data_IF_118706876211
#
_entry.id   IF_118706876211
#
_cell.length_a   1.000
_cell.length_b   1.000
_cell.length_c   1.000
_cell.angle_alpha   90.00
_cell.angle_beta   90.00
_cell.angle_gamma   90.00
#
_symmetry.space_group_name_H-M   'P 1'
#
loop_
_entity.id
_entity.type
_entity.pdbx_description
1 polymer ?
#
# COMPACT_ATOMS: atom_id res chain seq x y z
N UNK A 1 13.84 7.49 -59.70
CA UNK A 1 15.00 8.61 -59.41
C UNK A 1 15.13 7.93 -58.01
N UNK A 2 16.21 6.99 -57.41
CA UNK A 2 16.69 6.37 -55.88
C UNK A 2 16.67 7.33 -55.11
N UNK A 3 16.70 7.00 -53.84
CA UNK A 3 17.59 7.44 -52.47
C UNK A 3 17.04 6.45 -51.56
N UNK A 4 17.97 5.45 -51.24
CA UNK A 4 18.12 4.76 -50.36
C UNK A 4 19.28 5.74 -49.10
N UNK A 5 18.36 5.38 -47.71
CA UNK A 5 19.07 6.14 -46.96
C UNK A 5 19.54 4.57 -45.72
N UNK A 6 20.72 4.26 -45.80
CA UNK A 6 20.77 3.06 -44.92
C UNK A 6 20.59 3.17 -43.42
N UNK A 7 20.39 2.52 -43.06
CA UNK A 7 20.36 2.17 -41.33
C UNK A 7 21.69 1.24 -40.95
N UNK A 8 22.78 2.45 -40.52
CA UNK A 8 23.91 2.47 -40.00
C UNK A 8 23.85 1.52 -38.61
N UNK A 9 24.33 -0.08 -38.59
CA UNK A 9 23.94 -0.64 -37.31
C UNK A 9 25.29 -0.20 -35.97
N UNK A 10 25.37 0.26 -35.17
CA UNK A 10 26.18 0.43 -34.53
C UNK A 10 26.77 -0.82 -33.89
N UNK A 11 27.83 -1.23 -33.82
CA UNK A 11 29.17 -2.32 -33.91
C UNK A 11 28.97 -1.85 -32.30
N UNK A 12 29.45 -3.40 -31.10
CA UNK A 12 29.59 -2.85 -29.73
C UNK A 12 31.22 -2.59 -29.87
N UNK A 13 31.58 -1.72 -29.01
CA UNK A 13 32.87 -0.90 -28.55
C UNK A 13 33.59 -1.97 -27.69
N UNK A 14 34.61 -3.63 -28.02
CA UNK A 14 34.99 -4.02 -28.15
C UNK A 14 36.19 -3.16 -26.76
N UNK A 15 36.46 -3.54 -25.28
CA UNK A 15 36.89 -3.05 -24.56
C UNK A 15 38.26 -3.66 -24.73
N UNK A 16 39.42 -2.58 -25.24
CA UNK A 16 40.99 -3.22 -25.08
C UNK A 16 41.29 -2.96 -23.87
N UNK A 17 41.90 -4.27 -22.86
CA UNK A 17 42.93 -4.03 -21.47
C UNK A 17 44.01 -3.66 -22.02
N UNK A 18 44.17 -2.52 -21.33
CA UNK A 18 46.11 -2.01 -21.28
C UNK A 18 46.68 -2.73 -20.34
N UNK A 19 47.21 -4.11 -20.39
CA UNK A 19 48.46 -4.77 -19.38
C UNK A 19 49.38 -3.60 -18.86
N UNK A 20 49.68 -3.20 -17.14
CA UNK A 20 50.66 -2.61 -17.18
C UNK A 20 51.16 -3.22 -16.04
N UNK A 21 52.41 -3.76 -15.83
CA UNK A 21 52.69 -4.69 -14.97
C UNK A 21 53.77 -3.56 -13.94
N UNK A 22 53.44 -4.11 -12.46
CA UNK A 22 54.40 -4.22 -11.01
C UNK A 22 54.66 -2.77 -10.76
N UNK A 23 53.97 -3.14 -9.10
CA UNK A 23 54.33 -2.06 -8.08
C UNK A 23 53.82 -2.48 -6.87
N UNK A 24 53.60 -3.35 -6.01
CA UNK A 24 53.61 -3.50 -4.49
C UNK A 24 52.67 -2.45 -4.12
N UNK A 25 51.46 -2.65 -3.53
CA UNK A 25 50.86 -1.28 -2.85
C UNK A 25 49.36 -2.21 -2.34
N UNK A 26 48.83 -2.89 -1.50
CA UNK A 26 47.37 -3.77 -1.63
C UNK A 26 46.91 -2.86 -0.94
N UNK A 27 46.43 -1.78 -1.97
CA UNK A 27 45.08 -1.27 -1.64
C UNK A 27 43.80 -1.82 -1.88
N UNK A 28 43.35 -2.94 -0.97
CA UNK A 28 42.31 -3.30 -0.97
C UNK A 28 41.08 -2.44 -1.11
N UNK A 29 40.78 -1.89 -2.09
CA UNK A 29 39.56 -1.21 -2.85
C UNK A 29 38.36 -2.53 -2.65
N UNK A 30 37.72 -2.74 -1.81
CA UNK A 30 36.75 -3.31 -1.56
C UNK A 30 35.40 -2.83 -2.57
N UNK A 31 35.24 -3.32 -3.35
CA UNK A 31 33.97 -2.74 -4.21
C UNK A 31 32.85 -2.95 -3.32
N UNK A 32 32.58 -1.54 -2.99
CA UNK A 32 31.01 -1.35 -2.75
C UNK A 32 30.20 -2.42 -3.91
N UNK A 33 29.64 -3.31 -2.84
CA UNK A 33 28.94 -4.07 -3.47
C UNK A 33 27.53 -3.66 -3.76
N UNK A 34 26.96 -2.82 -4.98
CA UNK A 34 25.63 -2.20 -5.44
C UNK A 34 24.22 -3.19 -4.32
N UNK A 35 24.30 -2.54 -2.87
CA UNK A 35 23.26 -2.71 -2.02
C UNK A 35 22.26 -3.20 -2.90
N UNK A 36 21.56 -4.23 -3.11
CA UNK A 36 20.64 -4.79 -3.66
C UNK A 36 19.38 -4.24 -2.92
N UNK A 37 18.94 -3.15 -2.93
CA UNK A 37 17.49 -2.72 -2.89
C UNK A 37 16.53 -3.94 -3.09
N UNK A 38 16.16 -4.53 -2.01
CA UNK A 38 14.65 -5.50 -2.33
C UNK A 38 13.64 -4.93 -3.04
N UNK A 39 13.12 -4.94 -4.21
CA UNK A 39 12.14 -4.77 -5.08
C UNK A 39 10.94 -3.84 -3.84
N UNK A 40 10.59 -2.57 -4.36
CA UNK A 40 9.62 -2.50 -3.77
C UNK A 40 8.55 -3.03 -3.72
N UNK A 41 8.16 -3.50 -4.59
CA UNK A 41 6.93 -4.46 -4.31
C UNK A 41 7.37 -5.45 -2.88
N UNK A 42 7.96 -5.93 -2.71
CA UNK A 42 8.44 -6.84 -1.37
C UNK A 42 8.37 -5.71 -0.44
N UNK A 43 9.26 -4.33 0.09
CA UNK A 43 9.10 -3.68 0.94
C UNK A 43 7.55 -2.93 1.03
N UNK A 44 6.81 -2.51 -0.13
CA UNK A 44 5.40 -2.17 -0.13
C UNK A 44 4.65 -2.90 0.60
N UNK A 45 4.59 -4.78 -0.06
CA UNK A 45 4.11 -6.24 1.09
C UNK A 45 4.41 -5.86 1.95
N UNK A 46 5.88 -5.62 2.61
CA UNK A 46 6.20 -5.44 3.89
C UNK A 46 5.45 -4.22 4.20
N UNK A 47 5.12 -3.09 4.17
CA UNK A 47 4.74 -2.20 4.60
C UNK A 47 3.17 -2.53 4.79
N UNK A 48 2.49 -2.67 3.70
CA UNK A 48 0.67 -3.57 3.67
C UNK A 48 0.87 -4.43 4.86
N UNK A 49 1.68 -5.35 4.47
CA UNK A 49 1.66 -6.47 6.13
C UNK A 49 1.40 -5.64 7.41
N UNK A 50 2.04 -4.42 7.55
CA UNK A 50 2.43 -4.02 8.70
C UNK A 50 1.26 -2.97 9.45
N UNK A 51 0.94 -2.45 8.17
CA UNK A 51 -0.43 -1.54 8.38
C UNK A 51 -1.72 -2.02 8.62
N UNK A 52 -1.82 -3.42 9.37
CA UNK A 52 -2.89 -3.97 9.73
C UNK A 52 -4.06 -4.31 8.81
N UNK A 53 -3.35 -4.77 7.73
CA UNK A 53 -3.98 -5.36 6.17
C UNK A 53 -3.53 -6.43 5.78
N UNK A 54 -3.53 -7.36 7.38
CA UNK A 54 -3.51 -8.67 6.77
C UNK A 54 -4.70 -9.08 7.62
N UNK A 55 -5.32 -9.98 6.55
CA UNK A 55 -6.63 -10.69 6.59
C UNK A 55 -6.59 -11.37 8.17
N UNK A 56 -7.47 -10.76 8.95
CA UNK A 56 -7.32 -11.73 10.42
C UNK A 56 -7.35 -12.69 10.73
N UNK A 57 -6.44 -13.25 11.80
CA UNK A 57 -6.77 -14.66 12.06
C UNK A 57 -7.86 -14.79 11.77
N UNK A 58 -7.89 -16.80 11.32
CA UNK A 58 -9.58 -17.28 11.47
C UNK A 58 -9.89 -17.31 12.72
N UNK A 59 -10.80 -16.49 13.58
CA UNK A 59 -11.42 -17.05 15.13
C UNK A 59 -12.03 -18.69 15.08
N UNK A 60 -12.11 -19.35 15.85
CA UNK A 60 -12.93 -20.28 15.98
C UNK A 60 -14.44 -20.44 15.61
N UNK A 61 -15.30 -21.66 14.97
CA UNK A 61 -16.33 -21.15 14.36
C UNK A 61 -17.32 -20.13 14.85
N UNK A 62 -17.41 -19.06 14.54
CA UNK A 62 -18.82 -18.28 14.86
C UNK A 62 -20.15 -19.23 14.33
N UNK A 63 -20.87 -19.31 14.78
CA UNK A 63 -21.97 -20.20 14.69
C UNK A 63 -22.74 -20.00 13.62
N UNK A 64 -22.89 -20.80 12.26
CA UNK A 64 -23.71 -20.55 10.95
C UNK A 64 -24.21 -19.86 10.43
N UNK A 65 -23.87 -18.35 10.54
CA UNK A 65 -24.89 -16.96 10.13
C UNK A 65 -24.30 -16.90 8.38
N UNK A 66 -25.53 -17.77 7.81
CA UNK A 66 -25.95 -17.70 6.08
C UNK A 66 -25.64 -16.24 5.30
N UNK A 67 -26.20 -15.59 5.91
CA UNK A 67 -25.94 -14.34 5.26
C UNK A 67 -26.44 -12.85 5.98
N UNK A 68 -25.82 -12.05 5.84
CA UNK A 68 -25.98 -10.35 5.83
C UNK A 68 -26.53 -9.86 5.06
N UNK A 69 -28.22 -9.18 5.01
CA UNK A 69 -28.75 -8.39 4.05
C UNK A 69 -29.23 -7.15 4.51
N UNK A 70 -28.85 -5.78 3.76
CA UNK A 70 -29.57 -4.64 3.82
C UNK A 70 -30.84 -4.40 2.92
N UNK A 71 -31.82 -4.67 3.76
CA UNK A 71 -33.24 -4.37 3.03
C UNK A 71 -33.89 -2.99 3.80
N UNK A 72 -33.55 -2.27 2.77
CA UNK A 72 -33.97 -0.54 2.79
C UNK A 72 -32.69 0.11 3.45
N UNK A 73 -33.50 0.42 5.26
CA UNK A 73 -32.66 1.57 5.87
C UNK A 73 -31.86 -0.29 7.20
N UNK A 74 -32.66 -1.27 6.85
CA UNK A 74 -32.13 -2.31 8.00
C UNK A 74 -31.29 -3.50 7.45
N UNK A 75 -30.68 -3.63 8.55
CA UNK A 75 -29.96 -4.67 8.60
C UNK A 75 -30.34 -5.91 8.77
N UNK A 76 -30.51 -6.82 8.38
CA UNK A 76 -31.14 -8.39 8.70
C UNK A 76 -29.43 -8.98 8.67
N UNK A 77 -29.67 -10.39 9.67
CA UNK A 77 -28.90 -11.65 9.58
C UNK A 77 -30.00 -12.39 9.69
N UNK A 78 -30.17 -13.47 8.44
CA UNK A 78 -29.92 -14.58 8.39
C UNK A 78 -29.55 -15.75 8.51
N UNK A 79 -30.26 -16.83 9.06
CA UNK A 79 -29.71 -17.69 9.44
C UNK A 79 -30.65 -18.76 8.66
N UNK A 80 -30.17 -20.23 7.69
CA UNK A 80 -30.65 -21.29 7.18
C UNK A 80 -30.19 -22.54 7.68
N UNK A 81 -30.95 -23.67 8.56
CA UNK A 81 -30.41 -25.08 8.60
C UNK A 81 -30.95 -25.98 7.94
N UNK A 82 -30.12 -26.49 6.99
CA UNK A 82 -30.73 -27.06 5.69
C UNK A 82 -31.33 -27.05 5.34
N UNK A 83 -32.27 -27.72 4.92
CA UNK A 83 -33.67 -27.39 3.92
C UNK A 83 -34.77 -26.54 4.62
N UNK A 84 -34.47 -25.96 5.62
CA UNK A 84 -35.59 -25.45 6.82
C UNK A 84 -35.56 -23.86 6.35
N UNK A 85 -36.87 -23.11 6.55
CA UNK A 85 -36.98 -21.89 6.17
C UNK A 85 -35.71 -20.95 6.36
N UNK A 86 -35.82 -19.72 6.03
CA UNK A 86 -34.43 -19.09 5.97
C UNK A 86 -35.21 -18.04 7.22
N UNK A 87 -34.70 -17.64 8.42
CA UNK A 87 -35.24 -17.00 9.33
C UNK A 87 -34.35 -15.53 9.45
N UNK A 88 -34.40 -14.50 9.48
CA UNK A 88 -34.08 -13.56 9.65
C UNK A 88 -34.41 -12.52 10.42
N UNK A 89 -33.40 -11.84 11.16
CA UNK A 89 -33.85 -10.95 12.08
C UNK A 89 -33.32 -9.56 12.27
N UNK A 90 -33.79 -8.20 12.13
CA UNK A 90 -32.96 -7.31 12.02
C UNK A 90 -32.25 -7.39 13.60
N UNK A 91 -30.97 -6.39 13.54
CA UNK A 91 -29.81 -6.40 14.21
C UNK A 91 -29.95 -4.59 14.19
N UNK A 92 -30.45 -3.66 13.09
CA UNK A 92 -29.80 -2.44 13.51
C UNK A 92 -30.34 -1.95 11.99
N UNK A 93 -30.29 -0.21 11.88
CA UNK A 93 -30.42 0.58 10.76
C UNK A 93 -29.35 0.94 10.46
N UNK A 94 -29.59 1.69 9.16
CA UNK A 94 -28.61 2.82 8.97
C UNK A 94 -27.46 2.49 8.58
N UNK A 95 -26.50 3.55 8.06
CA UNK A 95 -25.32 3.42 7.48
C UNK A 95 -24.28 2.91 8.12
N UNK A 96 -24.01 3.27 9.45
CA UNK A 96 -23.24 3.23 10.28
C UNK A 96 -22.96 1.81 11.13
N UNK A 97 -24.31 1.11 11.15
CA UNK A 97 -24.55 -0.07 11.52
C UNK A 97 -23.81 -1.19 10.77
N UNK A 98 -24.43 -0.97 9.40
CA UNK A 98 -24.11 -1.73 8.62
C UNK A 98 -22.74 -1.23 8.09
N UNK A 99 -21.93 -0.25 7.99
CA UNK A 99 -20.21 -0.15 8.18
C UNK A 99 -20.02 -1.04 9.23
N UNK A 100 -20.02 -0.78 10.67
CA UNK A 100 -19.87 -1.45 11.76
C UNK A 100 -19.86 -2.77 11.70
N UNK A 101 -21.06 -3.63 11.34
CA UNK A 101 -21.33 -4.74 10.99
C UNK A 101 -20.27 -5.32 10.24
N UNK A 102 -20.24 -4.92 9.10
CA UNK A 102 -19.21 -5.36 8.06
C UNK A 102 -17.57 -4.99 8.57
N UNK A 103 -17.19 -4.12 9.11
CA UNK A 103 -15.94 -3.93 9.85
C UNK A 103 -15.54 -5.10 10.59
N UNK A 104 -16.92 -5.47 11.30
CA UNK A 104 -16.33 -6.83 12.47
C UNK A 104 -16.32 -7.85 12.08
N UNK A 105 -17.24 -8.34 11.11
CA UNK A 105 -17.05 -9.25 9.91
C UNK A 105 -15.41 -9.52 9.34
N UNK A 106 -15.05 -8.33 8.57
CA UNK A 106 -14.11 -8.22 8.31
C UNK A 106 -12.83 -8.75 9.53
N UNK A 107 -13.37 -7.96 10.49
CA UNK A 107 -12.11 -8.61 11.75
C UNK A 107 -12.26 -9.71 12.13
N UNK A 108 -13.60 -10.34 12.03
CA UNK A 108 -13.56 -11.68 12.26
C UNK A 108 -13.02 -12.96 10.99
N UNK A 109 -12.03 -12.42 9.60
CA UNK A 109 -11.88 -13.12 8.90
C UNK A 109 -13.16 -13.56 8.02
N UNK A 110 -14.26 -12.99 8.31
CA UNK A 110 -15.43 -13.83 7.48
C UNK A 110 -15.20 -12.30 6.65
N UNK A 111 -14.87 -12.95 5.28
CA UNK A 111 -14.29 -11.83 4.53
C UNK A 111 -15.25 -11.78 3.36
N UNK A 112 -15.81 -13.26 2.94
CA UNK A 112 -16.97 -13.16 2.03
C UNK A 112 -18.19 -12.56 2.36
N UNK A 113 -18.41 -12.45 3.86
CA UNK A 113 -19.65 -11.62 4.40
C UNK A 113 -19.76 -10.45 4.33
N UNK A 114 -18.00 -9.99 4.85
CA UNK A 114 -17.96 -8.65 4.78
C UNK A 114 -17.82 -7.87 3.52
N UNK A 115 -17.49 -8.99 2.59
CA UNK A 115 -17.19 -8.46 0.79
C UNK A 115 -19.39 -7.51 0.48
N UNK A 116 -19.89 -8.86 0.54
CA UNK A 116 -21.24 -8.61 0.49
C UNK A 116 -21.86 -7.38 0.62
N UNK A 117 -21.64 -7.52 2.31
CA UNK A 117 -22.45 -6.21 3.21
C UNK A 117 -21.63 -4.91 2.66
N UNK A 118 -20.27 -5.07 2.48
CA UNK A 118 -20.03 -3.50 1.50
C UNK A 118 -20.60 -3.14 0.40
N UNK A 119 -20.39 -4.16 -0.64
CA UNK A 119 -21.49 -3.89 -1.90
C UNK A 119 -22.94 -3.63 -1.65
N UNK A 120 -23.65 -3.95 -0.47
CA UNK A 120 -24.51 -3.56 -0.51
C UNK A 120 -24.99 -2.21 -0.01
N UNK A 121 -24.04 -2.29 1.46
CA UNK A 121 -23.92 -0.63 1.68
C UNK A 121 -23.30 0.37 0.62
N UNK A 122 -22.79 0.37 -0.47
CA UNK A 122 -22.58 1.10 -1.24
C UNK A 122 -23.63 0.69 -2.56
N UNK A 123 -24.53 -0.15 -2.79
CA UNK A 123 -25.40 0.02 -3.36
C UNK A 123 -26.80 1.22 -2.45
N UNK A 124 -26.84 0.99 -1.88
CA UNK A 124 -27.73 2.02 -0.51
C UNK A 124 -27.48 2.79 -0.13
N UNK A 125 -25.90 4.09 0.14
CA UNK A 125 -25.22 4.40 0.78
C UNK A 125 -24.63 4.96 -1.24
N UNK A 126 -24.72 5.42 -1.70
CA UNK A 126 -23.33 5.66 -2.74
C UNK A 126 -22.89 7.10 -2.39
N UNK A 127 -22.84 7.59 -1.61
CA UNK A 127 -22.56 8.95 -1.64
C UNK A 127 -21.64 8.57 -0.12
N UNK A 128 -21.48 7.69 0.55
CA UNK A 128 -20.56 7.61 1.66
C UNK A 128 -18.99 7.16 0.93
N UNK A 129 -17.86 7.73 1.15
CA UNK A 129 -16.58 7.19 0.87
C UNK A 129 -16.48 5.88 1.37
N UNK A 130 -16.09 6.19 3.16
CA UNK A 130 -16.14 5.33 3.91
C UNK A 130 -16.19 3.64 3.38
N UNK A 131 -17.52 3.75 2.82
CA UNK A 131 -17.83 1.95 2.49
C UNK A 131 -17.15 1.65 1.24
N UNK A 132 -16.54 2.47 0.12
CA UNK A 132 -15.73 2.47 -1.02
C UNK A 132 -14.30 2.25 -0.42
N UNK A 133 -13.79 2.67 0.32
CA UNK A 133 -12.44 2.83 0.73
C UNK A 133 -12.36 1.65 2.16
N UNK A 134 -13.14 1.02 2.63
CA UNK A 134 -13.22 -0.34 2.97
C UNK A 134 -13.27 -1.67 2.35
N UNK A 135 -14.08 -1.33 1.02
CA UNK A 135 -14.21 -2.25 -0.01
C UNK A 135 -12.98 -2.61 -0.66
N UNK A 136 -12.11 -1.79 -0.97
CA UNK A 136 -10.93 -1.25 -1.75
C UNK A 136 -9.71 -2.01 -0.50
N UNK A 137 -9.84 -1.61 0.84
CA UNK A 137 -9.37 -2.36 1.69
C UNK A 137 -9.12 -4.30 1.32
N UNK A 138 -10.48 -4.39 1.68
CA UNK A 138 -10.60 -5.80 1.90
C UNK A 138 -9.86 -6.71 0.22
N UNK A 139 -10.30 -5.99 -0.81
CA UNK A 139 -10.09 -6.66 -1.86
C UNK A 139 -8.35 -6.45 -2.72
N UNK A 140 -7.67 -5.07 -1.60
CA UNK A 140 -6.07 -5.35 -1.99
C UNK A 140 -5.41 -6.71 -1.07
N UNK A 141 -6.39 -6.54 0.27
CA UNK A 141 -5.86 -7.70 1.02
C UNK A 141 -5.98 -9.36 0.58
N UNK A 142 -7.27 -9.10 -0.18
CA UNK A 142 -7.18 -10.73 -1.35
C UNK A 142 -6.42 -10.16 -2.71
N UNK A 143 -5.40 -9.93 -2.37
CA UNK A 143 -4.86 -9.36 -3.67
C UNK A 143 -5.14 -9.46 -5.02
N UNK A 144 -6.75 -8.83 -5.21
CA UNK A 144 -7.45 -7.91 -6.05
C UNK A 144 -6.76 -6.28 -6.26
N UNK A 145 -5.72 -6.49 -6.90
CA UNK A 145 -5.26 -4.72 -6.57
C UNK A 145 -6.31 -4.41 -7.87
N UNK A 146 -6.24 -4.80 -9.15
CA UNK A 146 -7.06 -3.54 -9.75
C UNK A 146 -8.74 -3.36 -9.36
N UNK A 147 -9.36 -4.49 -8.54
CA UNK A 147 -10.25 -3.83 -8.10
C UNK A 147 -10.76 -2.88 -6.83
N UNK A 148 -9.09 -3.10 -5.84
CA UNK A 148 -9.06 -2.43 -4.88
C UNK A 148 -8.55 -0.36 -5.62
N UNK A 149 -7.93 -0.50 -6.29
CA UNK A 149 -7.70 0.76 -6.99
C UNK A 149 -9.45 1.15 -7.53
N UNK A 150 -10.14 0.78 -7.94
CA UNK A 150 -11.31 1.17 -8.76
C UNK A 150 -12.13 1.64 -7.54
N UNK A 151 -12.04 0.81 -6.28
CA UNK A 151 -12.84 1.37 -5.38
C UNK A 151 -12.34 2.51 -4.47
N UNK A 152 -10.48 2.71 -3.91
CA UNK A 152 -10.51 3.75 -3.62
C UNK A 152 -10.73 5.01 -4.87
N UNK A 153 -10.06 4.80 -6.11
CA UNK A 153 -10.72 6.19 -6.90
C UNK A 153 -11.95 6.26 -6.93
N UNK A 154 -13.20 5.88 -6.25
CA UNK A 154 -14.43 5.91 -5.69
C UNK A 154 -14.95 6.97 -4.64
N UNK A 155 -13.91 6.33 -3.62
CA UNK A 155 -13.31 7.17 -2.62
C UNK A 155 -13.61 8.34 -2.47
N UNK A 156 -12.04 8.41 -3.22
CA UNK A 156 -11.65 9.91 -3.47
C UNK A 156 -12.81 10.58 -4.61
N UNK A 157 -13.60 10.17 -5.43
CA UNK A 157 -14.36 10.80 -6.40
C UNK A 157 -15.46 11.48 -4.94
N UNK A 158 -16.39 10.29 -4.31
CA UNK A 158 -16.75 10.78 -3.29
C UNK A 158 -16.27 11.87 -2.12
N UNK A 159 -15.52 11.70 -1.51
CA UNK A 159 -14.82 12.67 -0.92
C UNK A 159 -12.81 12.63 -1.29
N UNK A 160 -12.74 14.07 -1.88
CA UNK A 160 -11.00 14.40 -2.36
C UNK A 160 -10.17 14.71 -1.06
N UNK A 161 -10.97 14.55 0.18
CA UNK A 161 -9.94 14.52 1.41
C UNK A 161 -9.82 13.76 2.35
N UNK A 162 -10.41 12.44 1.34
CA UNK A 162 -10.28 11.24 2.17
C UNK A 162 -8.72 10.54 2.21
N UNK A 163 -7.92 10.78 2.99
CA UNK A 163 -6.33 10.65 3.05
C UNK A 163 -5.64 9.60 3.06
N UNK A 164 -6.87 8.43 3.15
CA UNK A 164 -6.65 6.90 3.35
C UNK A 164 -6.64 6.66 2.66
N UNK A 165 -7.51 6.87 1.29
CA UNK A 165 -7.82 6.67 0.33
C UNK A 165 -6.53 6.80 -0.78
N UNK A 166 -6.10 8.02 -0.49
CA UNK A 166 -5.03 8.82 -1.30
C UNK A 166 -3.47 7.77 -1.07
N UNK A 167 -3.26 7.98 0.20
CA UNK A 167 -2.06 6.72 0.77
C UNK A 167 -2.03 4.89 0.10
N UNK A 168 -3.55 4.39 0.31
CA UNK A 168 -3.49 3.41 -0.39
C UNK A 168 -4.02 3.30 -1.40
N UNK A 169 -4.39 4.15 -2.64
CA UNK A 169 -4.42 4.21 -3.97
C UNK A 169 -2.78 4.31 -4.57
N UNK A 170 -1.63 5.05 -3.38
CA UNK A 170 -0.75 5.21 -4.06
C UNK A 170 0.01 4.04 -3.82
N UNK A 171 -0.06 3.27 -2.78
CA UNK A 171 0.56 2.23 -2.40
C UNK A 171 0.48 0.55 -3.95
N UNK A 172 -1.40 0.86 -3.87
CA UNK A 172 -1.69 0.00 -4.88
C UNK A 172 -1.18 0.50 -6.63
N UNK A 173 -1.29 1.61 -6.70
CA UNK A 173 -0.26 2.26 -7.82
C UNK A 173 1.24 1.76 -8.05
N UNK A 174 2.01 1.80 -6.47
CA UNK A 174 3.57 1.22 -7.07
C UNK A 174 3.91 0.04 -7.12
N UNK A 175 2.33 -0.54 -6.40
CA UNK A 175 2.75 -1.93 -6.76
C UNK A 175 2.47 -3.06 -7.92
N UNK A 176 2.33 -2.08 -9.05
CA UNK A 176 1.81 -2.08 -10.37
C UNK A 176 3.33 -1.71 -11.02
N UNK A 177 4.20 -1.10 -10.45
CA UNK A 177 5.21 -0.64 -10.97
C UNK A 177 4.80 0.91 -11.71
N UNK A 178 4.12 1.84 -10.72
CA UNK A 178 3.46 2.96 -11.30
C UNK A 178 4.10 3.86 -10.20
N UNK A 179 5.46 3.86 -10.07
CA UNK A 179 5.69 4.58 -8.87
C UNK A 179 6.01 6.24 -8.95
N UNK A 180 5.81 7.07 -10.12
CA UNK A 180 5.60 8.04 -10.08
C UNK A 180 4.00 8.68 -9.63
N UNK A 181 2.81 8.08 -10.03
CA UNK A 181 1.44 8.12 -9.30
C UNK A 181 1.55 8.13 -8.37
N UNK A 182 1.88 7.07 -7.53
CA UNK A 182 2.18 7.00 -6.61
C UNK A 182 2.44 7.96 -5.87
N UNK A 183 3.41 8.60 -5.83
CA UNK A 183 4.58 9.60 -4.89
C UNK A 183 3.53 11.09 -5.21
N UNK A 184 2.65 11.29 -6.21
CA UNK A 184 1.51 12.27 -6.44
C UNK A 184 0.55 11.90 -5.39
N UNK A 185 -0.34 10.90 -5.21
CA UNK A 185 -1.20 10.73 -4.21
C UNK A 185 -0.28 10.40 -2.77
N UNK A 186 0.85 10.33 -2.57
CA UNK A 186 1.42 10.59 -1.18
C UNK A 186 1.54 11.47 -0.60
N UNK A 187 1.86 12.50 -1.61
CA UNK A 187 2.34 13.94 -1.19
C UNK A 187 0.47 14.78 -0.95
N UNK A 188 -0.80 14.12 -2.27
CA UNK A 188 -1.71 14.46 -1.87
C UNK A 188 -2.39 13.90 -0.30
N UNK A 189 -2.46 12.54 -0.14
CA UNK A 189 -2.43 12.08 1.45
C UNK A 189 -1.99 13.22 2.74
N UNK A 190 -0.62 13.24 2.50
CA UNK A 190 -0.13 14.32 3.37
C UNK A 190 -0.42 15.85 3.61
N UNK A 191 -0.59 16.26 2.01
CA UNK A 191 -0.97 17.69 2.03
C UNK A 191 -2.43 17.54 3.25
N UNK A 192 -3.57 16.65 2.53
CA UNK A 192 -4.50 16.34 3.74
C UNK A 192 -4.55 16.35 4.99
N UNK A 193 -3.64 15.46 5.61
CA UNK A 193 -3.08 15.29 6.65
C UNK A 193 -1.42 15.09 6.86
N UNK A 194 -0.73 15.99 7.30
CA UNK A 194 0.04 16.50 7.42
C UNK A 194 0.63 15.38 8.51
N UNK A 195 -0.12 15.31 9.49
CA UNK A 195 0.23 14.13 10.48
C UNK A 195 0.23 12.50 10.53
N UNK A 196 0.39 12.01 9.05
CA UNK A 196 -0.25 11.04 8.84
C UNK A 196 1.20 9.95 8.40
N UNK A 197 1.74 9.24 9.38
CA UNK A 197 3.16 8.73 9.33
C UNK A 197 3.09 7.69 8.09
N UNK A 198 2.56 6.72 8.02
CA UNK A 198 2.35 5.65 6.80
C UNK A 198 2.29 6.19 5.46
N UNK A 199 1.39 7.93 4.97
CA UNK A 199 1.69 7.95 3.89
C UNK A 199 3.18 8.87 3.46
N UNK A 200 3.43 9.34 5.08
CA UNK A 200 5.47 10.01 5.36
C UNK A 200 5.99 9.24 4.78
N UNK A 201 6.14 7.87 5.48
CA UNK A 201 7.15 6.93 5.04
C UNK A 201 7.09 6.66 3.65
N UNK A 202 6.22 5.99 2.80
CA UNK A 202 5.89 5.63 1.86
C UNK A 202 6.29 6.77 0.79
N UNK A 203 5.75 8.42 0.88
CA UNK A 203 6.63 8.89 -0.07
C UNK A 203 8.50 9.24 0.08
N UNK A 204 8.71 9.24 1.26
CA UNK A 204 9.98 8.88 1.58
C UNK A 204 10.73 8.04 0.90
N UNK A 205 10.12 6.59 0.73
CA UNK A 205 10.40 5.25 0.55
C UNK A 205 10.56 5.50 -0.97
N UNK A 206 9.45 5.66 -1.59
CA UNK A 206 8.94 5.87 -3.10
C UNK A 206 9.87 6.90 -3.71
N UNK A 207 10.55 8.52 -3.19
CA UNK A 207 11.23 9.21 -3.70
C UNK A 207 13.20 8.45 -3.51
N UNK A 208 13.44 7.96 -2.51
CA UNK A 208 14.55 7.36 -2.23
C UNK A 208 14.93 6.24 -3.53
N UNK A 209 13.86 5.53 -4.11
CA UNK A 209 13.62 4.13 -5.03
C UNK A 209 13.58 5.32 -6.41
N UNK A 210 12.92 6.44 -6.64
CA UNK A 210 13.22 7.24 -7.67
C UNK A 210 14.79 7.33 -7.64
N UNK A 211 15.35 7.25 -7.55
CA UNK A 211 16.95 7.67 -7.18
C UNK A 211 16.84 9.05 -8.05
N UNK A 212 16.01 10.11 -7.76
CA UNK A 212 16.71 11.16 -8.00
C UNK A 212 17.00 12.11 -6.96
N UNK A 213 18.73 12.36 -7.35
CA UNK A 213 19.19 13.23 -6.09
C UNK A 213 18.33 14.46 -5.39
N UNK A 214 17.45 15.33 -6.03
CA UNK A 214 16.96 16.39 -6.28
C UNK A 214 15.87 15.88 -5.05
N UNK A 215 15.19 14.78 -5.12
CA UNK A 215 14.55 14.57 -4.06
C UNK A 215 14.64 13.84 -2.57
N UNK A 216 16.02 13.48 -2.83
CA UNK A 216 16.82 13.17 -1.87
C UNK A 216 16.48 13.57 -0.28
N UNK A 217 16.25 14.84 -0.70
CA UNK A 217 16.33 15.78 0.84
C UNK A 217 14.66 15.34 1.45
N UNK A 218 13.80 15.29 0.19
CA UNK A 218 12.31 15.31 0.87
C UNK A 218 12.06 14.05 1.06
N UNK A 219 12.78 13.14 0.47
CA UNK A 219 12.61 11.78 0.64
C UNK A 219 13.46 11.54 2.22
N UNK A 220 14.63 11.82 2.94
CA UNK A 220 14.74 11.97 4.15
C UNK A 220 14.12 12.71 5.66
N UNK A 221 13.27 13.99 4.78
CA UNK A 221 12.47 14.88 5.97
C UNK A 221 11.35 14.37 6.44
N UNK A 222 10.54 13.31 5.44
CA UNK A 222 9.80 12.73 5.00
C UNK A 222 9.68 11.02 5.95
N UNK A 223 10.68 10.73 5.66
CA UNK A 223 11.51 9.67 6.85
C UNK A 223 11.35 10.02 8.25
N UNK A 224 11.90 10.83 8.30
CA UNK A 224 12.52 11.59 9.70
C UNK A 224 11.05 11.92 10.47
N UNK A 225 10.13 12.86 9.54
CA UNK A 225 8.39 13.07 10.63
C UNK A 225 8.04 11.82 10.33
N UNK A 226 8.16 10.78 9.28
CA UNK A 226 7.49 9.52 9.78
C UNK A 226 7.64 8.83 11.15
N UNK A 227 8.75 8.48 10.95
CA UNK A 227 9.84 8.35 12.65
C UNK A 227 9.42 8.98 13.91
N UNK A 228 9.17 9.54 13.69
CA UNK A 228 8.97 10.73 14.92
C UNK A 228 7.36 10.28 15.03
N UNK A 229 6.43 10.45 14.65
CA UNK A 229 5.58 10.23 14.76
C UNK A 229 5.17 8.37 14.67
N UNK A 230 5.97 7.75 14.49
CA UNK A 230 5.44 6.05 14.54
C UNK A 230 5.78 6.57 16.15
N UNK A 231 6.89 6.72 16.45
CA UNK A 231 7.25 7.47 18.12
C UNK A 231 6.20 7.33 19.07
N UNK A 232 5.73 8.61 18.57
CA UNK A 232 4.51 9.45 19.18
C UNK A 232 3.03 7.94 19.46
N UNK A 233 2.96 7.47 18.59
CA UNK A 233 1.99 6.66 18.45
C UNK A 233 2.25 5.27 18.59
N UNK A 234 3.47 4.68 19.57
CA UNK A 234 3.83 3.56 20.30
C UNK A 234 4.25 2.66 18.99
N UNK A 235 4.37 3.06 18.02
CA UNK A 235 4.90 1.96 16.54
C UNK A 235 5.83 1.68 16.61
N UNK A 236 6.79 1.24 17.72
CA UNK A 236 8.23 1.08 18.03
C UNK A 236 8.84 0.39 16.41
N UNK A 237 8.43 -0.97 16.20
CA UNK A 237 8.59 -1.92 14.77
C UNK A 237 9.11 -0.54 13.79
N UNK A 238 7.70 0.02 13.48
CA UNK A 238 7.77 1.02 12.22
C UNK A 238 8.72 2.06 12.51
N UNK A 239 8.99 2.48 13.32
CA UNK A 239 10.08 4.08 13.74
C UNK A 239 11.29 3.06 13.74
N UNK A 240 11.84 1.52 14.33
CA UNK A 240 13.00 1.27 13.55
C UNK A 240 13.11 0.55 12.37
N UNK A 241 12.45 0.27 11.51
CA UNK A 241 12.47 0.15 10.46
C UNK A 241 12.91 1.47 9.29
N UNK A 242 12.24 2.58 9.54
CA UNK A 242 12.08 3.78 8.88
C UNK A 242 13.72 4.47 9.44
N UNK A 243 14.53 3.94 10.68
CA UNK A 243 15.77 4.13 11.01
C UNK A 243 16.78 3.64 9.96
N UNK A 244 16.37 2.09 9.88
CA UNK A 244 17.46 1.15 8.76
C UNK A 244 17.54 1.88 7.45
N UNK A 245 16.51 2.14 7.28
CA UNK A 245 16.24 3.30 5.99
C UNK A 245 16.75 4.39 5.84
N UNK A 246 16.97 5.40 6.67
CA UNK A 246 17.84 6.50 7.34
C UNK A 246 19.28 6.16 7.13
N UNK A 247 19.37 4.79 7.62
CA UNK A 247 21.28 4.13 8.13
C UNK A 247 21.83 4.01 6.84
N UNK A 248 20.77 3.21 5.56
CA UNK A 248 21.52 2.68 4.19
C UNK A 248 21.41 4.02 3.80
N UNK A 249 20.58 4.98 3.82
CA UNK A 249 21.09 6.33 2.56
C UNK A 249 22.05 7.18 2.50
N UNK A 250 22.17 7.02 4.40
CA UNK A 250 23.60 8.18 4.84
C UNK A 250 24.22 6.85 5.36
N UNK A 251 25.33 6.11 4.74
CA UNK A 251 26.17 5.08 5.72
C UNK A 251 26.89 5.35 6.30
N UNK A 252 27.39 5.50 7.28
CA UNK A 252 28.60 5.95 8.61
C UNK A 252 30.08 5.77 7.24
N UNK A 253 30.78 7.22 7.35
CA UNK A 253 31.46 6.80 6.81
C UNK A 253 32.56 5.99 7.53
N UNK A 254 32.79 5.29 6.53
CA UNK A 254 33.86 4.12 6.95
C UNK A 254 35.34 4.90 7.10
N UNK A 255 35.52 5.26 8.30
CA UNK A 255 36.54 5.97 8.66
C UNK A 255 37.93 5.39 7.67
N UNK A 256 38.54 5.72 7.08
CA UNK A 256 40.11 5.58 6.97
C UNK A 256 40.86 5.50 7.85
#
# INVERSE_FOLDING_TARGET
MKNDREFRLFKPLRWIAPSILVGAGICNIAAAQPVKAEPIALQLKQNLQSQNLQPPRPRPAVPEVLSYEMKGDELKICKQQGNSEKKCEVVGKGYTVGLRTANDLYGQGNIVNAEVLYRQIIARYPKQADAYYKLGTLLSGQGKISDAIAQFQKAIEVNPQHAKAHNDLGVAMASQGKLPEAIVLWRQAIKINGQYPDALNNLGVGLYQEGNKENLVEAVASLKKAKDLFVKQGRTQAANRVDQILQEMNPPSTGS
#
